data_IF_716720251836
#
_entry.id   IF_716720251836
#
_cell.length_a   1.000
_cell.length_b   1.000
_cell.length_c   1.000
_cell.angle_alpha   90.00
_cell.angle_beta   90.00
_cell.angle_gamma   90.00
#
_symmetry.space_group_name_H-M   'P 1'
#
loop_
_entity.id
_entity.type
_entity.pdbx_description
1 polymer ?
#
# COMPACT_ATOMS: atom_id res chain seq x y z
N UNK A 1 -1.64 11.23 6.78
CA UNK A 1 -0.43 11.18 7.69
C UNK A 1 0.18 12.53 7.56
N UNK A 2 1.35 12.84 6.25
CA UNK A 2 1.61 13.34 6.41
C UNK A 2 1.82 15.67 6.63
N UNK A 3 0.42 15.84 6.25
CA UNK A 3 -0.13 16.97 6.44
C UNK A 3 -0.57 16.69 8.04
N UNK A 4 -1.40 15.89 8.24
CA UNK A 4 -2.28 15.65 9.44
C UNK A 4 -1.38 15.98 10.83
N UNK A 5 -0.32 15.03 10.48
CA UNK A 5 0.57 14.88 11.54
C UNK A 5 1.14 16.22 12.55
N UNK A 6 1.07 17.54 11.47
CA UNK A 6 1.51 18.58 13.13
C UNK A 6 0.15 18.97 13.49
N UNK A 7 -1.52 18.97 12.85
CA UNK A 7 -2.41 18.87 13.76
C UNK A 7 -2.82 18.10 14.86
N UNK A 8 -1.82 16.84 14.94
CA UNK A 8 -2.74 16.04 16.35
C UNK A 8 -1.46 16.38 17.49
N UNK A 9 -2.43 17.09 18.72
CA UNK A 9 -2.22 17.58 19.49
C UNK A 9 -1.82 16.95 20.82
N UNK A 10 -2.86 16.16 20.92
CA UNK A 10 -3.73 15.48 22.18
C UNK A 10 -3.07 14.05 22.25
N UNK A 11 -2.57 13.64 23.54
CA UNK A 11 -1.74 12.48 24.00
C UNK A 11 -3.06 11.50 23.32
N UNK A 12 -4.18 11.30 23.79
CA UNK A 12 -4.80 10.28 22.88
C UNK A 12 -5.26 10.39 21.76
N UNK A 13 -5.40 11.36 20.73
CA UNK A 13 -5.14 11.88 19.58
C UNK A 13 -3.97 11.07 19.07
N UNK A 14 -2.72 11.21 19.25
CA UNK A 14 -1.51 10.58 19.39
C UNK A 14 -0.78 9.40 19.35
N UNK A 15 -1.62 8.48 20.38
CA UNK A 15 -1.93 7.46 20.52
C UNK A 15 -2.79 6.56 19.20
N UNK A 16 -3.52 7.21 19.00
CA UNK A 16 -4.59 6.72 18.07
C UNK A 16 -4.01 6.84 16.49
N UNK A 17 -3.25 8.07 16.31
CA UNK A 17 -2.81 8.45 14.97
C UNK A 17 -1.80 7.29 14.87
N UNK A 18 -0.42 7.04 15.87
CA UNK A 18 0.29 6.74 15.62
C UNK A 18 -0.41 4.76 15.33
N UNK A 19 -1.14 4.44 16.03
CA UNK A 19 -1.34 3.21 15.83
C UNK A 19 -2.84 2.93 14.77
N UNK A 20 -3.73 3.76 14.72
CA UNK A 20 -4.75 3.60 13.50
C UNK A 20 -4.00 3.91 12.13
N UNK A 21 -2.98 5.08 11.54
CA UNK A 21 -2.86 5.98 10.74
C UNK A 21 -1.84 5.20 10.29
N UNK A 22 -0.38 5.43 11.09
CA UNK A 22 0.74 5.24 10.78
C UNK A 22 1.67 3.53 10.63
N UNK A 23 1.28 3.40 11.77
CA UNK A 23 1.44 1.55 12.19
C UNK A 23 0.44 1.04 10.76
N UNK A 24 -0.68 1.26 11.32
CA UNK A 24 -1.55 -0.19 10.12
C UNK A 24 -1.64 0.00 8.78
N UNK A 25 -1.19 1.59 8.16
CA UNK A 25 -0.67 1.92 6.86
C UNK A 25 0.57 1.06 6.51
N UNK A 26 1.28 1.53 7.70
CA UNK A 26 3.49 1.18 7.13
C UNK A 26 3.04 -0.73 6.96
N UNK A 27 2.42 -1.33 7.95
CA UNK A 27 2.10 -2.34 8.12
C UNK A 27 1.57 -3.55 7.17
N UNK A 28 0.59 -2.28 6.51
CA UNK A 28 -0.41 -3.44 5.51
C UNK A 28 0.64 -2.56 4.23
N UNK A 29 0.64 -1.54 3.86
CA UNK A 29 2.00 -1.71 2.63
C UNK A 29 2.77 -2.47 2.79
N UNK A 30 4.11 -2.75 4.16
CA UNK A 30 5.00 -3.87 3.91
C UNK A 30 4.42 -5.19 3.58
N UNK A 31 3.07 -5.82 3.87
CA UNK A 31 2.34 -6.83 3.68
C UNK A 31 1.96 -7.17 2.37
N UNK A 32 1.61 -6.32 1.54
CA UNK A 32 1.55 -5.66 0.33
C UNK A 32 2.67 -6.63 -0.78
N UNK A 33 3.66 -5.87 -0.50
CA UNK A 33 4.74 -5.97 -1.43
C UNK A 33 5.26 -7.56 -0.67
N UNK A 34 5.29 -7.95 0.64
CA UNK A 34 5.79 -9.34 0.87
C UNK A 34 4.46 -10.09 -0.19
N UNK A 35 3.31 -10.12 -0.01
CA UNK A 35 2.67 -10.72 -1.27
C UNK A 35 2.91 -10.86 -2.84
N UNK A 36 3.31 -9.73 -3.17
CA UNK A 36 3.66 -9.41 -4.50
C UNK A 36 5.69 -10.42 -4.95
N UNK A 37 6.31 -10.16 -3.77
CA UNK A 37 7.02 -10.88 -3.69
C UNK A 37 7.11 -12.58 -4.13
N UNK A 38 6.11 -13.12 -2.90
CA UNK A 38 6.15 -14.53 -2.48
C UNK A 38 5.40 -15.22 -3.60
N UNK A 39 4.36 -14.39 -4.18
CA UNK A 39 2.95 -14.82 -4.51
C UNK A 39 2.77 -14.36 -6.55
N UNK A 40 3.15 -12.94 -6.14
CA UNK A 40 2.75 -12.27 -7.52
C UNK A 40 3.44 -12.67 -8.76
N UNK A 41 4.75 -12.37 -8.41
CA UNK A 41 6.14 -12.00 -9.60
C UNK A 41 6.14 -13.27 -9.83
N UNK A 42 6.20 -14.57 -8.95
CA UNK A 42 6.92 -15.62 -9.42
C UNK A 42 5.82 -16.37 -10.11
N UNK A 43 4.20 -15.71 -9.84
CA UNK A 43 2.84 -16.06 -10.75
C UNK A 43 2.64 -15.54 -11.90
N UNK A 44 3.38 -14.73 -11.91
CA UNK A 44 3.55 -13.26 -13.45
C UNK A 44 4.20 -14.54 -14.15
N UNK A 45 5.80 -14.42 -13.75
CA UNK A 45 6.83 -15.07 -14.21
C UNK A 45 6.73 -16.32 -15.18
N UNK A 46 5.53 -17.24 -14.44
CA UNK A 46 4.93 -18.76 -14.70
C UNK A 46 4.51 -18.63 -16.20
N UNK A 47 3.50 -17.49 -15.85
CA UNK A 47 2.66 -17.51 -16.60
C UNK A 47 3.09 -16.61 -18.18
N UNK A 48 4.38 -15.83 -18.00
CA UNK A 48 5.03 -15.19 -18.91
C UNK A 48 6.37 -16.20 -19.62
N UNK A 49 6.50 -17.30 -18.99
CA UNK A 49 7.31 -18.10 -19.82
C UNK A 49 8.95 -17.54 -19.23
N UNK A 50 9.12 -16.44 -18.21
CA UNK A 50 10.59 -15.75 -17.93
C UNK A 50 10.57 -14.72 -18.97
N UNK A 51 9.77 -14.42 -19.89
CA UNK A 51 9.87 -14.08 -21.02
C UNK A 51 9.81 -12.19 -20.50
N UNK A 52 9.79 -11.84 -19.59
CA UNK A 52 9.72 -10.46 -18.86
C UNK A 52 10.38 -11.10 -17.11
N UNK A 53 11.33 -10.44 -16.90
CA UNK A 53 11.39 -10.47 -15.08
C UNK A 53 11.35 -9.28 -14.59
N UNK A 54 10.40 -9.81 -13.31
CA UNK A 54 9.99 -8.94 -12.11
C UNK A 54 11.09 -8.27 -10.97
N UNK A 55 12.16 -8.77 -11.73
CA UNK A 55 13.33 -8.90 -10.46
C UNK A 55 13.74 -7.32 -10.48
N UNK A 56 13.19 -5.83 -11.29
CA UNK A 56 13.60 -4.51 -10.64
C UNK A 56 12.52 -4.09 -9.97
N UNK A 57 11.34 -5.00 -10.17
CA UNK A 57 10.29 -4.65 -8.49
C UNK A 57 11.05 -4.70 -7.54
N UNK A 58 11.14 -5.80 -7.61
CA UNK A 58 12.11 -6.37 -5.96
C UNK A 58 13.09 -5.36 -5.15
N UNK A 59 13.52 -5.16 -6.69
CA UNK A 59 14.71 -4.57 -6.16
C UNK A 59 14.45 -2.86 -5.95
N UNK A 60 13.41 -2.44 -6.34
CA UNK A 60 12.97 -1.19 -6.07
C UNK A 60 12.45 -1.53 -4.34
N UNK A 61 11.50 -2.43 -4.60
CA UNK A 61 10.68 -2.82 -3.07
C UNK A 61 11.94 -3.14 -1.98
N UNK A 62 13.23 -3.70 -1.98
CA UNK A 62 14.61 -3.49 -1.16
C UNK A 62 15.02 -1.95 -0.98
N UNK A 63 14.94 -1.16 -1.63
CA UNK A 63 15.25 0.50 -1.68
C UNK A 63 14.38 1.12 -0.34
N UNK A 64 12.98 1.12 -0.53
CA UNK A 64 12.01 1.65 0.36
C UNK A 64 11.96 0.97 1.71
N UNK A 65 12.01 -0.50 1.43
CA UNK A 65 11.26 -0.97 3.01
C UNK A 65 12.26 -1.17 3.78
N UNK A 66 13.15 -0.69 3.93
CA UNK A 66 13.96 -0.34 5.44
C UNK A 66 13.78 0.92 6.22
N UNK A 67 13.19 2.34 4.96
CA UNK A 67 12.29 3.17 5.51
C UNK A 67 10.90 2.78 6.29
N UNK A 68 10.60 2.52 5.34
CA UNK A 68 9.26 1.66 5.61
C UNK A 68 8.85 1.15 6.95
N UNK A 69 10.28 0.08 7.01
CA UNK A 69 10.30 -0.36 8.71
C UNK A 69 10.81 0.17 9.89
N UNK A 70 11.64 1.26 9.21
CA UNK A 70 11.82 2.68 10.35
C UNK A 70 10.25 3.39 10.48
N UNK A 71 9.42 3.79 9.79
CA UNK A 71 8.13 3.94 10.39
C UNK A 71 7.28 3.14 11.13
N UNK A 72 6.94 2.18 11.01
CA UNK A 72 6.85 0.85 11.49
C UNK A 72 7.76 1.00 13.26
N UNK A 73 8.13 0.64 12.78
CA UNK A 73 9.10 1.05 14.63
C UNK A 73 8.98 2.00 15.47
N UNK A 74 8.87 3.52 14.63
CA UNK A 74 8.39 4.61 15.21
C UNK A 74 6.89 4.88 15.67
N UNK A 75 6.09 4.24 14.69
CA UNK A 75 4.76 4.06 15.39
C UNK A 75 4.58 3.07 16.25
N UNK A 76 5.35 2.19 16.76
CA UNK A 76 4.89 0.86 17.40
C UNK A 76 5.60 1.50 18.87
N UNK A 77 7.04 2.09 19.16
CA UNK A 77 7.38 2.37 20.12
C UNK A 77 7.47 3.60 20.63
N UNK A 78 6.90 4.85 19.90
CA UNK A 78 6.80 6.27 19.92
C UNK A 78 5.78 6.39 21.34
N UNK A 79 6.10 6.77 22.17
CA UNK A 79 5.02 7.61 23.72
C UNK A 79 4.26 8.44 23.01
N UNK A 80 3.05 9.15 23.19
CA UNK A 80 2.71 10.29 23.12
C UNK A 80 3.15 11.51 23.45
N UNK A 81 3.89 11.21 24.63
CA UNK A 81 5.32 12.45 24.58
C UNK A 81 6.07 12.77 24.46
N UNK A 82 6.53 11.54 23.50
CA UNK A 82 7.92 11.73 22.81
C UNK A 82 7.57 12.02 20.81
N UNK A 83 6.34 11.86 20.64
CA UNK A 83 6.04 12.28 19.50
C UNK A 83 6.25 13.26 18.96
N UNK A 84 7.13 13.14 17.47
CA UNK A 84 7.98 14.67 16.70
C UNK A 84 7.49 14.41 15.83
N UNK A 85 6.23 15.49 15.15
CA UNK A 85 5.63 15.61 14.25
C UNK A 85 7.65 15.65 13.00
N UNK A 86 8.13 16.21 13.57
CA UNK A 86 9.57 16.52 12.22
C UNK A 86 10.35 14.91 12.16
N UNK A 87 9.99 14.02 13.00
CA UNK A 87 10.55 12.85 12.71
C UNK A 87 9.97 11.74 11.86
N UNK A 88 8.47 11.87 12.23
CA UNK A 88 7.81 11.41 10.93
C UNK A 88 7.41 12.17 9.94
N UNK A 89 7.91 12.98 9.68
CA UNK A 89 7.72 13.89 8.33
C UNK A 89 9.30 13.30 7.31
N UNK A 90 10.19 13.51 8.24
CA UNK A 90 11.52 13.32 7.47
C UNK A 90 11.51 11.53 7.32
N UNK A 91 11.12 11.15 7.77
CA UNK A 91 10.91 9.45 7.33
C UNK A 91 9.98 9.12 5.78
N UNK A 92 8.96 10.13 6.20
CA UNK A 92 8.13 10.12 4.87
C UNK A 92 8.84 11.09 3.80
N UNK A 93 9.26 11.69 4.05
CA UNK A 93 10.42 12.33 2.57
C UNK A 93 11.32 11.40 2.42
N UNK A 94 12.25 11.11 3.18
CA UNK A 94 13.29 10.19 2.99
C UNK A 94 12.41 8.58 2.23
N UNK A 95 11.53 8.15 2.18
CA UNK A 95 10.67 6.71 1.63
C UNK A 95 9.84 7.82 0.11
N UNK A 96 9.68 9.09 0.36
CA UNK A 96 8.94 9.25 -0.64
C UNK A 96 8.98 9.30 -2.04
N UNK A 97 10.85 9.50 -2.35
CA UNK A 97 11.52 9.75 -3.81
C UNK A 97 11.28 8.07 -4.83
N UNK A 98 11.42 6.97 -3.71
CA UNK A 98 11.88 5.73 -3.99
C UNK A 98 10.23 5.20 -4.10
N UNK A 99 9.60 5.26 -3.31
CA UNK A 99 8.09 4.66 -3.49
C UNK A 99 7.58 5.11 -4.49
N UNK A 100 7.36 6.82 -4.69
CA UNK A 100 6.97 7.31 -6.21
C UNK A 100 7.29 6.73 -7.12
N UNK A 101 8.48 6.35 -6.97
CA UNK A 101 9.34 5.87 -8.36
C UNK A 101 8.80 4.34 -8.66
N UNK A 102 8.60 3.87 -7.47
CA UNK A 102 8.40 2.27 -7.67
C UNK A 102 6.63 2.49 -8.35
N UNK A 103 5.66 2.85 -7.11
CA UNK A 103 4.73 2.74 -8.06
C UNK A 103 4.10 3.09 -8.98
N UNK A 104 4.98 3.91 -9.61
CA UNK A 104 5.04 4.47 -11.25
C UNK A 104 5.23 3.24 -11.99
N UNK A 105 6.19 2.92 -11.99
CA UNK A 105 7.16 1.77 -12.79
C UNK A 105 6.19 0.58 -12.87
N UNK A 106 5.73 0.08 -11.36
CA UNK A 106 4.86 -1.25 -11.42
C UNK A 106 3.48 -0.51 -12.22
N UNK A 107 3.11 0.65 -12.46
CA UNK A 107 1.78 0.74 -13.42
C UNK A 107 1.94 -0.24 -14.82
N UNK A 108 3.36 0.70 -15.28
CA UNK A 108 3.69 0.91 -16.75
C UNK A 108 4.26 -0.70 -16.85
N UNK A 109 4.94 -1.71 -16.09
CA UNK A 109 5.21 -2.81 -15.88
C UNK A 109 3.95 -3.83 -16.21
N UNK A 110 3.11 -3.63 -15.44
CA UNK A 110 1.84 -4.16 -15.79
C UNK A 110 0.91 -3.86 -17.06
N UNK A 111 0.94 -2.68 -17.54
CA UNK A 111 0.64 -2.28 -18.66
C UNK A 111 1.19 -3.14 -19.40
N UNK A 112 2.79 -3.32 -19.58
CA UNK A 112 3.43 -4.21 -20.39
C UNK A 112 2.79 -5.03 -20.93
N UNK A 113 2.10 -5.83 -19.56
CA UNK A 113 1.88 -7.35 -19.70
C UNK A 113 0.41 -7.56 -20.28
N UNK A 114 0.03 -6.82 -21.02
CA UNK A 114 -1.84 -6.57 -21.75
C UNK A 114 -1.24 -7.76 -22.94
N UNK A 115 -0.05 -7.73 -23.36
CA UNK A 115 0.24 -8.62 -24.64
C UNK A 115 0.36 -10.19 -24.25
N UNK A 116 0.28 -10.53 -22.86
CA UNK A 116 0.54 -12.07 -22.28
C UNK A 116 -1.18 -13.01 -22.31
N UNK A 117 -0.80 -14.24 -21.78
CA UNK A 117 -2.49 -14.43 -20.97
C UNK A 117 -3.13 -14.07 -19.89
N UNK A 118 -3.91 -12.56 -20.28
CA UNK A 118 -4.92 -12.42 -19.49
C UNK A 118 -5.45 -13.11 -17.92
N UNK A 119 -6.25 -14.13 -19.23
CA UNK A 119 -7.14 -14.65 -17.62
C UNK A 119 -5.83 -15.65 -16.91
N UNK A 120 -4.83 -15.89 -17.27
CA UNK A 120 -3.74 -16.64 -16.51
C UNK A 120 -3.96 -15.87 -15.43
N UNK A 121 -3.07 -14.59 -15.64
CA UNK A 121 -2.97 -13.69 -14.81
C UNK A 121 -3.49 -12.99 -13.86
N UNK A 122 -4.52 -12.77 -14.49
CA UNK A 122 -6.04 -12.28 -13.33
C UNK A 122 -6.22 -13.93 -12.44
N UNK A 123 -5.98 -15.10 -12.68
CA UNK A 123 -5.63 -15.94 -11.69
C UNK A 123 -4.99 -16.13 -10.71
N UNK A 124 -3.88 -15.80 -11.01
CA UNK A 124 -2.64 -15.34 -10.24
C UNK A 124 -2.80 -14.15 -9.11
N UNK A 125 -2.87 -13.23 -10.03
CA UNK A 125 -4.36 -12.07 -9.13
C UNK A 125 -5.02 -12.66 -8.13
N UNK A 126 -5.88 -12.87 -8.79
CA UNK A 126 -6.90 -13.40 -7.93
C UNK A 126 -6.58 -14.69 -6.57
N UNK A 127 -5.80 -15.50 -6.71
CA UNK A 127 -5.23 -15.80 -5.59
C UNK A 127 -3.99 -14.89 -4.45
N UNK A 128 -3.34 -13.96 -4.83
CA UNK A 128 -2.81 -13.29 -4.18
C UNK A 128 -3.69 -12.75 -3.71
N UNK A 129 -5.34 -12.12 -3.59
CA UNK A 129 -6.13 -10.98 -3.40
C UNK A 129 -6.64 -11.97 -2.04
N UNK A 130 -6.85 -13.49 -2.09
CA UNK A 130 -7.38 -14.55 -1.13
C UNK A 130 -6.63 -14.22 -0.27
N UNK A 131 -5.08 -14.44 -0.29
CA UNK A 131 -4.09 -14.80 0.30
C UNK A 131 -4.20 -13.12 1.41
N UNK A 132 -4.51 -11.60 0.76
CA UNK A 132 -4.11 -10.20 1.42
C UNK A 132 -5.77 -10.53 2.13
N UNK A 133 -6.89 -10.94 1.72
CA UNK A 133 -8.01 -11.10 2.72
C UNK A 133 -8.23 -11.92 3.59
N UNK A 134 -6.62 -12.00 4.21
CA UNK A 134 -6.78 -12.57 5.59
C UNK A 134 -6.33 -12.06 6.34
N UNK A 135 -5.48 -10.72 5.93
CA UNK A 135 -5.33 -9.72 6.56
C UNK A 135 -6.12 -9.56 8.21
N UNK A 136 -5.90 -8.83 8.91
CA UNK A 136 -6.82 -8.30 10.27
C UNK A 136 -7.84 -7.43 10.18
N UNK A 137 -9.17 -7.98 10.16
CA UNK A 137 -10.32 -7.68 9.77
C UNK A 137 -11.13 -6.55 10.60
N UNK A 138 -10.35 -6.23 11.29
CA UNK A 138 -10.38 -5.04 12.60
C UNK A 138 -9.02 -4.15 12.45
N UNK A 139 -8.55 -4.06 11.78
CA UNK A 139 -7.50 -3.31 11.72
C UNK A 139 -7.40 -2.34 10.43
N UNK A 140 -7.41 -3.28 9.21
CA UNK A 140 -7.43 -2.88 8.02
C UNK A 140 -8.45 -2.09 7.28
N UNK A 141 -9.83 -2.76 7.70
CA UNK A 141 -10.97 -2.12 7.24
C UNK A 141 -11.30 -0.56 8.09
N UNK A 142 -11.07 -0.50 9.31
CA UNK A 142 -11.65 0.78 9.79
C UNK A 142 -10.20 1.83 9.65
N UNK A 143 -8.68 1.49 9.24
CA UNK A 143 -7.84 2.37 8.15
C UNK A 143 -8.25 2.75 7.30
N UNK A 144 -8.34 2.41 6.05
CA UNK A 144 -9.22 2.51 5.06
C UNK A 144 -10.34 3.39 5.24
N UNK A 145 -11.75 2.95 5.81
CA UNK A 145 -12.82 3.82 6.55
C UNK A 145 -12.35 4.86 6.93
N UNK A 146 -11.31 5.44 7.76
CA UNK A 146 -11.24 6.17 8.30
C UNK A 146 -10.39 7.37 7.50
N UNK A 147 -9.72 7.03 6.31
CA UNK A 147 -9.52 7.96 5.26
C UNK A 147 -10.21 8.43 3.86
N UNK A 148 -11.20 7.67 4.61
CA UNK A 148 -12.24 7.89 3.35
C UNK A 148 -13.14 9.49 3.28
N UNK A 149 -12.53 10.06 2.43
CA UNK A 149 -13.18 11.49 2.39
C UNK A 149 -13.85 11.31 1.17
N UNK A 150 -15.36 11.47 1.44
CA UNK A 150 -16.48 11.51 0.18
C UNK A 150 -17.09 12.85 -0.24
N UNK A 151 -16.46 13.99 0.45
CA UNK A 151 -16.43 15.45 -0.08
C UNK A 151 -15.23 15.67 -1.14
N UNK A 152 -14.17 14.76 -1.01
CA UNK A 152 -12.87 14.96 -2.29
C UNK A 152 -13.41 15.16 -3.82
N UNK A 153 -13.08 15.85 -4.03
CA UNK A 153 -13.32 16.26 -5.75
C UNK A 153 -14.82 16.03 -5.65
N UNK A 154 -15.51 16.56 -5.14
CA UNK A 154 -17.28 16.94 -4.96
C UNK A 154 -17.77 15.80 -4.81
N UNK A 155 -16.74 14.63 -4.16
CA UNK A 155 -17.39 13.53 -4.04
C UNK A 155 -17.98 12.17 -5.11
N UNK A 156 -16.81 13.00 -6.47
CA UNK A 156 -16.43 11.31 -7.73
C UNK A 156 -16.38 10.19 -7.09
N UNK A 157 -15.62 9.96 -5.99
CA UNK A 157 -15.46 8.61 -5.37
C UNK A 157 -16.11 8.22 -4.17
N UNK A 158 -17.48 8.79 -4.29
CA UNK A 158 -18.53 8.73 -3.36
C UNK A 158 -18.73 7.36 -3.28
N UNK A 159 -19.13 7.15 -4.42
CA UNK A 159 -20.21 5.53 -4.91
C UNK A 159 -19.38 4.19 -4.70
N UNK A 160 -18.31 4.24 -3.95
CA UNK A 160 -17.76 2.66 -3.90
C UNK A 160 -18.43 2.21 -2.35
N UNK A 161 -19.58 1.53 -2.99
CA UNK A 161 -20.68 0.82 -1.64
C UNK A 161 -20.09 -0.11 -1.39
N UNK A 162 -18.56 -0.29 -1.90
CA UNK A 162 -17.98 -2.01 -1.09
C UNK A 162 -16.27 -1.84 -0.83
N UNK A 163 -16.19 -2.42 -0.12
CA UNK A 163 -14.68 -2.90 0.24
C UNK A 163 -13.95 -3.02 -0.50
N UNK A 164 -14.27 -4.19 -1.48
CA UNK A 164 -13.61 -4.45 -2.68
C UNK A 164 -13.92 -3.49 -3.66
N UNK A 165 -14.67 -2.68 -3.88
CA UNK A 165 -14.39 -1.85 -4.95
C UNK A 165 -13.31 -0.85 -4.80
N UNK A 166 -13.45 -0.71 -3.57
CA UNK A 166 -12.13 0.13 -3.11
C UNK A 166 -10.69 -1.05 -3.42
N UNK A 167 -10.49 -1.60 -3.23
CA UNK A 167 -9.42 -2.75 -3.38
C UNK A 167 -9.65 -2.47 -5.09
N UNK A 168 -10.57 -2.80 -5.67
CA UNK A 168 -10.64 -3.05 -7.16
C UNK A 168 -10.21 -1.21 -7.57
N UNK A 169 -10.59 -0.13 -6.98
CA UNK A 169 -10.47 1.43 -7.63
C UNK A 169 -8.82 1.63 -7.35
N UNK A 170 -8.39 1.06 -6.44
CA UNK A 170 -7.22 1.50 -5.66
C UNK A 170 -5.83 1.13 -6.52
N UNK A 171 -6.03 -0.46 -6.58
CA UNK A 171 -4.96 -1.03 -7.58
C UNK A 171 -5.36 -1.92 -9.29
N UNK A 172 -6.94 -1.27 -9.64
CA UNK A 172 -7.51 -2.02 -10.75
C UNK A 172 -8.87 -1.76 -11.63
N UNK A 173 -8.43 -0.47 -12.44
CA UNK A 173 -8.94 -0.05 -13.28
C UNK A 173 -8.52 0.11 -14.24
N UNK A 174 -7.19 -0.64 -14.63
CA UNK A 174 -6.51 -0.72 -16.07
C UNK A 174 -6.74 -1.68 -16.78
N UNK A 175 -7.15 -2.88 -16.27
CA UNK A 175 -7.20 -4.59 -17.27
C UNK A 175 -8.73 -4.54 -17.53
N UNK A 176 -9.38 -3.97 -17.29
CA UNK A 176 -11.12 -4.19 -17.98
C UNK A 176 -11.57 -3.05 -19.21
N UNK A 177 -10.46 -2.72 -20.14
CA UNK A 177 -11.17 -2.62 -21.36
C UNK A 177 -10.77 -3.07 -22.60
#
# INVERSE_FOLDING_TARGET
>A
IYLQAQHVTLPQDITDFLFFFVHSWADWVANHHILEEELMFPGFERVMGNSMSLERNMEQHHIFQPVLQEILAYSAETRPVDYQVAVLQHLIEAMAPSFHQHLRQEIMNLVAMETFNGPALLKVYKSCEAEAGKQNKYVVPPMVLGLRDVTFEGGKFGNISDLGAFFHATFGESLIH
#
